data_IF_899909732333
#
_entry.id   IF_899909732333
#
_cell.length_a   1.000
_cell.length_b   1.000
_cell.length_c   1.000
_cell.angle_alpha   90.00
_cell.angle_beta   90.00
_cell.angle_gamma   90.00
#
_symmetry.space_group_name_H-M   'P 1'
#
loop_
_entity.id
_entity.type
_entity.pdbx_description
1 polymer ?
#
# COMPACT_ATOMS: atom_id res chain seq x y z
N UNK A 1 16.05 4.56 16.96
CA UNK A 1 14.85 5.00 17.46
C UNK A 1 13.74 5.21 16.70
N UNK A 2 13.89 6.25 15.73
CA UNK A 2 12.74 6.30 14.69
C UNK A 2 11.68 4.94 13.93
N UNK A 3 12.74 4.29 13.92
CA UNK A 3 12.05 2.79 12.85
C UNK A 3 11.49 2.21 14.27
N UNK A 4 11.68 1.92 15.41
CA UNK A 4 10.98 0.95 15.97
C UNK A 4 9.74 1.56 16.93
N UNK A 5 9.94 2.79 16.51
CA UNK A 5 8.67 3.82 16.78
C UNK A 5 7.83 3.50 15.79
N UNK A 6 8.26 3.85 14.77
CA UNK A 6 7.54 4.07 12.62
C UNK A 6 6.76 2.27 13.21
N UNK A 7 7.18 1.08 13.61
CA UNK A 7 6.85 -0.23 14.25
C UNK A 7 5.85 -0.27 14.57
N UNK A 8 5.73 0.19 16.31
CA UNK A 8 4.99 0.08 16.92
C UNK A 8 3.62 1.30 17.04
N UNK A 9 4.15 2.23 16.33
CA UNK A 9 2.94 3.38 15.93
C UNK A 9 2.30 3.07 14.85
N UNK A 10 2.33 1.89 14.29
CA UNK A 10 1.67 1.40 12.82
C UNK A 10 0.33 1.56 12.78
N UNK A 11 -0.60 2.20 12.09
CA UNK A 11 -2.06 2.65 12.59
C UNK A 11 -2.65 0.98 11.48
N UNK A 12 -3.88 1.09 11.87
CA UNK A 12 -4.61 0.15 11.56
C UNK A 12 -5.57 0.83 10.28
N UNK A 13 -5.31 0.49 8.90
CA UNK A 13 -6.00 1.13 8.36
C UNK A 13 -7.45 -0.40 7.44
N UNK A 14 -8.41 0.29 7.82
CA UNK A 14 -9.83 -0.29 7.48
C UNK A 14 -10.04 0.61 5.91
N UNK A 15 -10.50 -0.67 4.66
CA UNK A 15 -10.59 0.09 3.64
C UNK A 15 -11.91 -0.09 3.55
N UNK A 16 -12.80 1.10 3.47
CA UNK A 16 -14.39 0.77 2.80
C UNK A 16 -14.34 0.76 1.95
N UNK A 17 -13.88 1.36 0.95
CA UNK A 17 -14.19 1.53 -0.75
C UNK A 17 -13.01 1.48 -1.08
N UNK A 18 -12.85 1.45 -2.46
CA UNK A 18 -11.51 1.48 -3.11
C UNK A 18 -10.59 0.17 -2.84
N UNK A 19 -9.18 0.88 -3.77
CA UNK A 19 -8.67 0.10 -3.74
C UNK A 19 -7.68 -0.59 -2.12
N UNK A 20 -7.10 -1.95 -2.09
CA UNK A 20 -6.53 -2.07 -0.96
C UNK A 20 -5.14 -1.35 -1.02
N UNK A 21 -4.16 -1.53 -0.47
CA UNK A 21 -2.45 -0.83 -0.48
C UNK A 21 -1.73 -1.83 -1.37
N UNK A 22 -0.81 -1.60 -2.15
CA UNK A 22 -0.21 -2.67 -2.65
C UNK A 22 1.21 -1.86 -2.40
N UNK A 23 2.24 -2.98 -3.33
CA UNK A 23 3.89 -2.02 -3.26
C UNK A 23 3.53 -1.12 -4.89
N UNK A 24 4.01 0.13 -4.21
CA UNK A 24 4.38 0.84 -4.87
C UNK A 24 5.87 0.52 -5.36
N UNK A 25 7.11 0.35 -4.75
CA UNK A 25 8.22 -0.08 -5.79
C UNK A 25 9.00 -1.02 -4.57
N UNK A 26 9.79 -2.19 -5.74
CA UNK A 26 10.39 -3.34 -5.08
C UNK A 26 11.67 -3.09 -4.85
N UNK A 27 12.74 -3.87 -4.43
CA UNK A 27 13.90 -3.58 -4.07
C UNK A 27 14.59 -3.03 -5.13
N UNK A 28 14.79 -3.38 -6.45
CA UNK A 28 15.15 -2.97 -7.76
C UNK A 28 14.86 -1.94 -8.09
N UNK A 29 14.35 -1.27 -7.80
CA UNK A 29 13.41 0.45 -7.71
C UNK A 29 12.83 0.24 -8.87
N UNK A 30 11.85 -0.96 -9.51
CA UNK A 30 10.38 -1.04 -10.10
C UNK A 30 9.72 -0.44 -10.02
N UNK A 31 8.77 0.39 -10.10
CA UNK A 31 7.43 0.87 -9.82
C UNK A 31 6.39 0.11 -10.28
N UNK A 32 5.29 -0.11 -9.75
CA UNK A 32 4.16 -0.26 -10.00
C UNK A 32 3.65 0.08 -11.45
N UNK A 33 2.85 -0.70 -11.96
CA UNK A 33 2.18 -0.01 -13.23
C UNK A 33 0.57 0.50 -13.58
N UNK A 34 0.45 1.06 -12.13
CA UNK A 34 -1.03 1.27 -11.88
C UNK A 34 -2.36 0.37 -12.81
N UNK A 35 -3.38 1.24 -12.28
CA UNK A 35 -4.58 0.68 -13.29
C UNK A 35 -5.02 1.94 -13.63
N UNK A 36 -5.50 1.61 -14.94
CA UNK A 36 -6.21 2.62 -15.25
C UNK A 36 -7.50 3.47 -14.54
N UNK A 37 -8.15 3.84 -14.64
CA UNK A 37 -9.30 4.85 -13.79
C UNK A 37 -10.29 5.06 -14.12
N UNK A 38 -10.92 3.18 -14.56
CA UNK A 38 -12.26 2.83 -15.54
C UNK A 38 -12.81 1.68 -14.86
N UNK A 39 -14.03 1.61 -15.20
CA UNK A 39 -14.77 0.45 -14.70
C UNK A 39 -14.88 0.47 -13.08
N UNK A 40 -15.12 -0.54 -12.18
CA UNK A 40 -15.62 -0.26 -10.88
C UNK A 40 -14.06 0.22 -9.83
N UNK A 41 -14.69 1.02 -9.11
CA UNK A 41 -13.61 1.85 -8.04
C UNK A 41 -12.32 0.30 -7.42
N UNK A 42 -12.86 -0.74 -7.48
CA UNK A 42 -12.27 -1.95 -6.62
C UNK A 42 -12.09 -2.73 -7.21
N UNK A 43 -12.47 -2.70 -8.85
CA UNK A 43 -12.54 -3.88 -10.02
C UNK A 43 -11.52 -4.71 -9.96
N UNK A 44 -10.31 -4.84 -9.93
CA UNK A 44 -8.82 -5.19 -10.13
C UNK A 44 -7.91 -4.79 -9.04
N UNK A 45 -8.33 -4.01 -7.83
CA UNK A 45 -7.38 -3.81 -6.73
C UNK A 45 -8.00 -4.19 -5.40
N UNK A 46 -8.79 -5.36 -5.15
CA UNK A 46 -9.00 -5.77 -4.07
C UNK A 46 -8.21 -6.30 -3.23
N UNK A 47 -6.93 -6.19 -3.40
CA UNK A 47 -5.91 -7.32 -2.67
C UNK A 47 -4.97 -7.76 -3.69
N UNK A 48 -3.73 -7.46 -2.81
CA UNK A 48 -2.13 -8.19 -3.41
C UNK A 48 -1.90 -9.06 -3.42
N UNK A 49 -1.63 -10.38 -3.93
CA UNK A 49 -1.11 -10.93 -4.11
C UNK A 49 0.39 -11.56 -3.18
N UNK A 50 1.05 -10.19 -3.44
CA UNK A 50 2.27 -10.68 -2.63
C UNK A 50 2.12 -9.78 -1.26
N UNK A 51 1.00 -9.67 -0.73
CA UNK A 51 0.26 -8.83 0.27
C UNK A 51 0.67 -6.98 0.25
N UNK A 52 0.05 -6.52 1.40
CA UNK A 52 -0.29 -5.18 1.33
C UNK A 52 1.40 -4.61 1.85
N UNK A 53 1.18 -3.20 1.42
CA UNK A 53 2.30 -2.38 2.01
C UNK A 53 2.22 -0.99 2.50
N UNK A 54 2.67 -0.48 3.47
CA UNK A 54 2.73 0.85 4.38
C UNK A 54 4.22 1.45 4.50
N UNK A 55 4.24 2.44 3.90
CA UNK A 55 5.49 3.12 4.03
C UNK A 55 5.29 4.31 5.33
N UNK A 56 6.43 4.58 5.69
CA UNK A 56 6.46 5.81 7.01
C UNK A 56 8.11 6.42 6.52
N UNK A 57 7.68 7.91 7.47
CA UNK A 57 9.11 8.70 7.41
C UNK A 57 8.72 9.22 8.84
N UNK A 58 10.01 9.66 9.47
CA UNK A 58 9.95 10.30 10.52
C UNK A 58 11.21 11.13 10.75
N UNK A 59 10.67 12.78 11.21
CA UNK A 59 12.02 13.55 11.25
C UNK A 59 11.95 14.55 12.78
#
# INVERSE_FOLDING_TARGET
>A
MSEKAAVKFKPSLQIIDGCHPYPAVNTAGETNGELKGSGKDDGDCKGSGLGSQVYGRAG
#
